data_IF_846319628769
#
_entry.id   IF_846319628769
#
_cell.length_a   1.000
_cell.length_b   1.000
_cell.length_c   1.000
_cell.angle_alpha   90.00
_cell.angle_beta   90.00
_cell.angle_gamma   90.00
#
_symmetry.space_group_name_H-M   'P 1'
#
loop_
_entity.id
_entity.type
_entity.pdbx_description
1 polymer ?
#
# COMPACT_ATOMS: atom_id res chain seq x y z
N UNK A 1 -14.82 -2.25 58.21
CA UNK A 1 -13.57 -1.74 57.84
C UNK A 1 -12.79 -3.12 56.76
N UNK A 2 -13.10 -4.12 56.67
CA UNK A 2 -12.51 -5.11 55.58
C UNK A 2 -13.36 -5.01 54.45
N UNK A 3 -14.74 -5.13 54.36
CA UNK A 3 -15.04 -4.56 52.51
C UNK A 3 -14.81 -3.07 52.24
N UNK A 4 -14.39 -2.72 53.14
CA UNK A 4 -13.74 -1.12 52.03
C UNK A 4 -12.74 -1.06 51.78
N UNK A 5 -11.68 -1.87 52.45
CA UNK A 5 -10.55 -2.30 51.81
C UNK A 5 -10.26 -3.04 50.67
N UNK A 6 -11.22 -3.96 50.83
CA UNK A 6 -10.76 -4.90 50.18
C UNK A 6 -11.77 -4.41 48.36
N UNK A 7 -12.67 -3.30 48.65
CA UNK A 7 -13.67 -3.07 47.39
C UNK A 7 -12.32 -1.42 46.83
N UNK A 8 -11.46 -0.86 47.83
CA UNK A 8 -10.46 -0.18 47.00
C UNK A 8 -9.10 -1.03 46.69
N UNK A 9 -8.66 -1.70 47.13
CA UNK A 9 -7.83 -2.93 46.41
C UNK A 9 -7.91 -3.11 45.01
N UNK A 10 -9.34 -3.84 45.07
CA UNK A 10 -10.15 -4.24 44.29
C UNK A 10 -10.05 -2.96 42.88
N UNK A 11 -10.43 -2.11 43.27
CA UNK A 11 -10.64 -1.13 42.33
C UNK A 11 -9.18 -0.50 41.53
N UNK A 12 -8.36 -0.47 42.69
CA UNK A 12 -7.38 -0.73 42.28
C UNK A 12 -6.57 -1.04 41.13
N UNK A 13 -6.70 -2.50 41.39
CA UNK A 13 -6.14 -3.58 40.48
C UNK A 13 -6.63 -3.84 39.18
N UNK A 14 -7.81 -2.97 39.43
CA UNK A 14 -8.89 -2.81 38.11
C UNK A 14 -8.34 -1.78 37.30
N UNK A 15 -7.70 -0.72 37.63
CA UNK A 15 -7.09 0.64 37.03
C UNK A 15 -6.40 -0.07 36.55
N UNK A 16 -5.23 -0.70 37.13
CA UNK A 16 -3.95 -0.71 37.01
C UNK A 16 -4.18 -2.17 35.55
N UNK A 17 -4.97 -2.97 35.63
CA UNK A 17 -5.35 -4.26 34.37
C UNK A 17 -5.98 -3.01 33.53
N UNK A 18 -6.62 -1.66 33.35
CA UNK A 18 -7.13 -1.28 32.31
C UNK A 18 -6.14 -0.55 31.62
N UNK A 19 -5.50 0.07 32.58
CA UNK A 19 -3.89 0.93 32.38
C UNK A 19 -2.44 0.25 30.96
N UNK A 20 -2.66 -1.17 31.65
CA UNK A 20 -2.11 -1.76 31.20
C UNK A 20 -2.14 -2.26 29.76
N UNK A 21 -3.67 -2.60 29.54
CA UNK A 21 -3.90 -2.98 28.62
C UNK A 21 -4.27 -1.87 27.44
N UNK A 22 -4.14 -0.63 27.69
CA UNK A 22 -4.32 0.78 27.17
C UNK A 22 -2.78 1.04 26.58
N UNK A 23 -1.73 0.58 27.42
CA UNK A 23 -0.31 0.61 27.36
C UNK A 23 0.27 -0.25 26.07
N UNK A 24 -0.62 -1.65 26.09
CA UNK A 24 0.00 -2.38 25.21
C UNK A 24 -0.72 -2.59 23.91
N UNK A 25 -2.13 -1.89 24.16
CA UNK A 25 -3.13 -1.41 22.65
C UNK A 25 -2.32 -0.46 22.04
N UNK A 26 -1.73 0.72 22.19
CA UNK A 26 -0.69 2.07 21.84
C UNK A 26 0.19 1.46 21.48
N UNK A 27 1.23 0.42 22.31
CA UNK A 27 2.35 -0.22 21.68
C UNK A 27 2.42 -1.05 20.40
N UNK A 28 1.02 -1.66 20.38
CA UNK A 28 0.58 -2.59 18.81
C UNK A 28 0.55 -1.33 17.80
N UNK A 29 -0.36 -0.40 18.37
CA UNK A 29 -1.16 -0.06 16.89
C UNK A 29 0.14 1.36 16.88
N UNK A 30 1.47 1.77 17.22
CA UNK A 30 3.04 2.28 17.28
C UNK A 30 3.56 1.44 16.51
N UNK A 31 3.40 0.22 16.34
CA UNK A 31 4.74 -0.87 15.99
C UNK A 31 4.01 -1.34 14.25
N UNK A 32 2.94 -1.06 14.21
CA UNK A 32 1.96 -1.43 12.85
C UNK A 32 2.01 -0.26 11.77
N UNK A 33 2.06 1.01 13.04
CA UNK A 33 1.85 2.18 11.72
C UNK A 33 0.52 2.71 11.77
N UNK A 34 -0.32 1.90 12.63
CA UNK A 34 -1.54 1.88 12.72
C UNK A 34 -2.64 1.26 11.71
N UNK A 35 -4.02 1.60 11.97
CA UNK A 35 -4.83 1.11 10.79
C UNK A 35 -4.46 2.31 9.32
N UNK A 36 -4.09 3.66 9.82
CA UNK A 36 -4.44 4.57 8.59
C UNK A 36 -3.53 4.99 8.11
N UNK A 37 -2.19 4.16 8.37
CA UNK A 37 -0.98 4.44 7.60
C UNK A 37 -0.46 5.89 7.94
N UNK A 38 0.13 6.22 9.07
CA UNK A 38 1.03 7.99 9.38
C UNK A 38 2.08 7.72 9.02
N UNK A 39 2.84 8.90 9.25
CA UNK A 39 4.05 8.96 8.92
C UNK A 39 4.94 7.86 9.46
N UNK A 40 4.58 6.48 10.01
CA UNK A 40 5.07 5.44 9.78
C UNK A 40 4.81 4.35 8.85
N UNK A 41 6.21 3.75 8.82
CA UNK A 41 6.53 2.98 7.75
C UNK A 41 5.35 1.83 7.83
N UNK A 42 4.42 2.03 7.11
CA UNK A 42 3.54 1.30 7.09
C UNK A 42 1.80 1.11 7.78
N UNK A 43 1.05 0.40 7.31
CA UNK A 43 -0.66 0.48 7.94
C UNK A 43 -1.42 -0.13 7.00
N UNK A 44 -2.52 -0.70 7.89
CA UNK A 44 -3.16 -1.62 6.82
C UNK A 44 -3.83 -0.55 5.05
N UNK A 45 -4.28 0.67 5.67
CA UNK A 45 -4.49 1.75 4.87
C UNK A 45 -3.55 3.47 4.56
N UNK A 46 -2.81 2.88 3.72
CA UNK A 46 -1.92 4.10 3.61
C UNK A 46 -2.45 4.93 2.39
N UNK A 47 -2.79 6.59 2.98
CA UNK A 47 -3.07 7.87 2.33
C UNK A 47 -2.56 8.98 2.29
N UNK A 48 -1.64 9.60 1.02
CA UNK A 48 -0.49 10.10 1.24
C UNK A 48 0.71 10.37 1.76
N UNK A 49 0.96 9.14 1.91
CA UNK A 49 2.08 8.62 2.70
C UNK A 49 3.23 8.58 1.64
N UNK A 50 4.76 8.84 2.35
CA UNK A 50 5.81 8.66 1.74
C UNK A 50 6.47 7.65 2.14
N UNK A 51 6.90 6.11 1.16
CA UNK A 51 7.39 5.25 1.66
C UNK A 51 5.80 4.23 2.40
N UNK A 52 7.07 3.29 3.16
CA UNK A 52 5.99 2.30 3.68
C UNK A 52 5.64 0.93 2.98
N UNK A 53 4.72 0.17 3.72
CA UNK A 53 4.18 -0.71 3.59
C UNK A 53 2.48 -0.93 4.02
N UNK A 54 2.03 -0.75 2.98
CA UNK A 54 0.60 -1.30 3.16
C UNK A 54 -0.53 -1.84 2.73
N UNK A 55 -1.60 -2.99 3.07
CA UNK A 55 -2.45 -3.57 2.31
C UNK A 55 -3.08 -2.56 1.34
N UNK A 56 -3.57 -1.86 1.02
CA UNK A 56 -4.40 -0.48 0.27
C UNK A 56 -3.52 0.43 0.86
N UNK A 57 -3.02 1.81 -0.48
CA UNK A 57 -1.93 2.80 -0.53
C UNK A 57 -2.87 3.79 -1.72
N UNK A 58 -3.19 4.96 -1.26
CA UNK A 58 -3.73 5.79 -2.51
C UNK A 58 -2.97 6.51 -2.28
N UNK A 59 -2.40 7.54 -3.42
CA UNK A 59 -2.24 9.06 -3.68
C UNK A 59 -0.64 8.99 -2.90
N UNK A 60 0.21 7.78 -2.73
CA UNK A 60 1.05 7.49 -1.99
C UNK A 60 3.06 7.88 -2.86
N UNK A 61 4.21 8.64 -2.50
CA UNK A 61 5.22 8.64 -2.88
C UNK A 61 5.93 7.32 -2.61
N UNK A 62 6.56 6.26 -3.07
CA UNK A 62 7.37 5.36 -3.30
C UNK A 62 6.35 3.89 -2.61
N UNK A 63 6.75 3.63 -1.47
CA UNK A 63 6.29 2.14 -1.14
C UNK A 63 5.95 1.12 -1.51
N UNK A 64 5.47 -0.21 -0.64
CA UNK A 64 5.11 -1.38 -0.90
C UNK A 64 2.98 -1.20 -0.63
N UNK A 65 2.73 -1.15 -1.78
CA UNK A 65 1.49 -1.66 -1.96
C UNK A 65 1.02 -3.05 -2.58
N UNK A 66 -0.36 -3.68 -1.48
CA UNK A 66 -1.03 -4.59 -2.06
C UNK A 66 -2.30 -3.73 -3.67
N UNK A 67 -3.11 -3.07 -2.93
CA UNK A 67 -3.59 -2.73 -3.90
C UNK A 67 -2.97 -1.06 -3.71
N UNK A 68 -2.74 -0.51 -4.76
CA UNK A 68 -2.13 0.74 -5.23
C UNK A 68 -3.09 1.63 -5.73
N UNK A 69 -3.68 2.35 -5.68
CA UNK A 69 -3.80 3.83 -6.41
C UNK A 69 -3.37 5.61 -6.72
N UNK A 70 -3.11 5.63 -7.57
CA UNK A 70 -2.51 7.50 -8.01
C UNK A 70 -1.36 7.48 -7.42
N UNK A 71 -0.60 6.16 -6.95
CA UNK A 71 0.97 6.49 -6.22
C UNK A 71 1.94 7.20 -7.54
N UNK A 72 3.07 7.88 -7.01
CA UNK A 72 4.37 8.42 -8.02
C UNK A 72 4.71 7.49 -7.06
N UNK A 73 5.34 6.38 -7.97
CA UNK A 73 6.64 5.27 -7.84
C UNK A 73 6.17 4.05 -7.07
N UNK A 74 7.30 3.66 -6.24
CA UNK A 74 7.49 2.39 -5.39
C UNK A 74 6.69 1.14 -6.12
N UNK A 75 6.30 0.19 -5.57
CA UNK A 75 5.74 -1.26 -5.84
C UNK A 75 4.42 -2.04 -5.63
N UNK A 76 3.56 -2.09 -6.87
CA UNK A 76 2.16 -2.79 -6.08
C UNK A 76 1.81 -3.88 -6.77
N UNK A 77 1.07 -4.90 -6.18
CA UNK A 77 0.53 -6.30 -6.76
C UNK A 77 -0.82 -5.24 -7.72
N UNK A 78 -1.66 -4.90 -7.17
CA UNK A 78 -2.81 -4.33 -7.75
C UNK A 78 -2.29 -2.51 -8.11
N UNK A 79 -1.89 -2.01 -9.35
CA UNK A 79 -1.88 -0.57 -9.86
C UNK A 79 -2.32 -0.03 -10.52
N UNK A 80 -3.39 0.67 -9.73
CA UNK A 80 -4.36 2.00 -10.95
C UNK A 80 -3.82 3.08 -10.96
N UNK A 81 -3.41 4.46 -11.82
CA UNK A 81 -3.49 5.29 -12.26
C UNK A 81 -2.15 5.79 -11.61
N UNK A 82 -1.34 4.87 -11.53
CA UNK A 82 0.21 5.40 -10.89
C UNK A 82 0.78 6.05 -11.55
N UNK A 83 1.71 6.78 -11.38
CA UNK A 83 3.00 7.25 -12.19
C UNK A 83 4.12 6.96 -11.89
N UNK A 84 4.97 6.04 -12.46
CA UNK A 84 6.08 4.73 -12.68
C UNK A 84 6.15 4.30 -11.57
N UNK A 85 7.09 3.47 -10.61
CA UNK A 85 6.69 2.48 -10.10
C UNK A 85 6.94 1.07 -10.61
N UNK A 86 6.54 0.13 -9.94
CA UNK A 86 6.34 -1.63 -10.66
C UNK A 86 5.27 -1.83 -10.21
N UNK A 87 4.45 -2.80 -10.79
CA UNK A 87 3.11 -2.86 -10.83
C UNK A 87 2.95 -4.68 -11.21
N UNK A 88 2.58 -5.87 -10.62
CA UNK A 88 2.43 -6.74 -11.18
C UNK A 88 1.39 -6.80 -12.20
N UNK A 89 0.36 -6.08 -11.64
CA UNK A 89 -1.05 -5.57 -12.44
C UNK A 89 -1.81 -4.68 -12.55
N UNK A 90 -0.91 -3.81 -13.68
CA UNK A 90 -1.13 -2.15 -14.13
C UNK A 90 -2.26 -1.92 -15.16
N UNK A 91 -2.78 -1.02 -14.33
CA UNK A 91 -4.22 -0.49 -15.47
C UNK A 91 -4.37 1.30 -15.18
N UNK A 92 -3.76 1.74 -16.79
CA UNK A 92 -4.12 3.11 -16.89
C UNK A 92 -3.11 4.22 -15.88
N UNK A 93 -1.54 3.32 -16.01
CA UNK A 93 -0.51 3.86 -15.26
C UNK A 93 -0.06 4.71 -16.27
N UNK A 94 0.74 5.62 -15.71
CA UNK A 94 2.19 6.49 -17.02
C UNK A 94 3.44 6.27 -16.28
N UNK A 95 4.23 5.75 -17.41
CA UNK A 95 5.20 5.05 -17.20
C UNK A 95 5.72 4.05 -15.68
N UNK A 96 6.61 3.75 -15.72
CA UNK A 96 6.85 2.34 -14.68
C UNK A 96 7.15 1.05 -15.52
N UNK A 97 7.23 -0.08 -14.74
CA UNK A 97 7.40 -1.02 -15.19
C UNK A 97 5.92 -1.66 -15.00
N UNK A 98 4.74 -2.83 -15.54
CA UNK A 98 4.24 -3.20 -15.42
C UNK A 98 4.14 -5.03 -15.99
N UNK A 99 4.16 -6.46 -15.53
CA UNK A 99 4.44 -7.69 -15.90
C UNK A 99 2.40 -7.63 -16.97
N UNK A 100 1.88 -7.41 -15.95
CA UNK A 100 0.51 -7.42 -16.99
C UNK A 100 -0.09 -5.77 -16.76
N UNK A 101 0.10 -5.15 -18.49
CA UNK A 101 -0.14 -3.62 -18.36
C UNK A 101 -1.82 -3.47 -19.03
N UNK A 102 -2.62 -2.60 -18.74
CA UNK A 102 -3.65 -2.64 -19.71
C UNK A 102 -4.01 -0.65 -19.46
N UNK A 103 -4.45 -0.44 -20.98
CA UNK A 103 -4.61 0.82 -20.45
C UNK A 103 -2.79 1.97 -20.71
N UNK A 104 -2.02 1.23 -20.35
CA UNK A 104 -0.58 2.35 -19.81
C UNK A 104 -0.61 3.13 -21.04
N UNK A 105 0.30 4.38 -20.30
CA UNK A 105 1.12 4.71 -21.18
C UNK A 105 2.66 5.14 -20.61
N UNK A 106 3.55 5.04 -22.07
CA UNK A 106 4.64 4.89 -21.84
C UNK A 106 5.24 3.68 -20.97
N UNK A 107 6.67 3.47 -20.34
CA UNK A 107 7.00 2.48 -19.21
C UNK A 107 6.87 1.62 -20.08
N UNK A 108 7.50 0.41 -19.18
CA UNK A 108 7.88 -1.26 -19.32
C UNK A 108 6.34 -2.20 -19.45
N UNK A 109 5.99 -2.66 -20.32
CA UNK A 109 4.90 -3.55 -20.11
C UNK A 109 5.19 -5.18 -20.77
N UNK A 110 5.49 -6.07 -19.78
CA UNK A 110 5.71 -7.71 -20.55
C UNK A 110 4.17 -8.25 -20.78
N UNK A 111 3.44 -8.28 -20.76
CA UNK A 111 1.93 -8.24 -21.31
C UNK A 111 1.26 -7.99 -21.66
N UNK A 112 -0.29 -7.73 -22.23
CA UNK A 112 -1.16 -6.40 -21.87
C UNK A 112 -2.16 -6.21 -23.27
N UNK A 113 -2.79 -4.99 -23.16
CA UNK A 113 -3.59 -5.00 -24.48
C UNK A 113 -3.94 -2.77 -23.90
N UNK A 114 -4.25 -2.76 -25.43
CA UNK A 114 -4.14 -1.15 -25.05
C UNK A 114 -3.27 0.25 -24.65
N UNK A 115 -2.28 -0.23 -24.97
CA UNK A 115 -0.89 0.91 -24.04
C UNK A 115 -0.40 1.54 -25.33
N UNK A 116 0.05 2.94 -24.68
CA UNK A 116 0.32 3.62 -25.58
C UNK A 116 2.02 3.96 -25.50
N UNK A 117 2.80 4.13 -26.39
CA UNK A 117 3.97 4.80 -26.40
C UNK A 117 4.89 3.30 -25.24
N UNK A 118 6.11 3.15 -24.74
CA UNK A 118 7.11 2.92 -24.27
C UNK A 118 7.64 1.51 -24.76
N UNK A 119 7.93 0.31 -23.96
CA UNK A 119 8.04 -0.70 -24.00
C UNK A 119 6.99 -1.66 -24.18
N UNK A 120 6.99 -2.97 -24.74
CA UNK A 120 5.53 -3.73 -24.91
C UNK A 120 6.07 -4.68 -25.37
N UNK A 121 6.45 -5.79 -24.49
CA UNK A 121 6.47 -7.19 -25.09
C UNK A 121 5.46 -8.08 -25.02
N UNK A 122 4.86 -8.86 -25.94
CA UNK A 122 3.86 -10.19 -26.11
C UNK A 122 2.60 -9.05 -25.84
N UNK A 123 2.43 -7.81 -26.44
CA UNK A 123 1.15 -7.07 -26.11
C UNK A 123 -0.01 -6.96 -27.00
N UNK A 124 -1.14 -6.67 -27.43
CA UNK A 124 -2.10 -6.67 -28.59
C UNK A 124 -2.69 -5.30 -28.14
N UNK A 125 -3.02 -4.62 -29.44
CA UNK A 125 -3.71 -3.28 -29.78
C UNK A 125 -2.81 -2.05 -29.03
N UNK A 126 -1.42 -2.09 -29.17
CA UNK A 126 -0.73 -0.94 -28.59
C UNK A 126 -0.49 0.20 -30.10
N UNK A 127 -0.44 1.42 -29.55
CA UNK A 127 0.08 2.35 -30.46
C UNK A 127 0.87 3.06 -30.34
N UNK A 128 2.10 3.03 -31.04
CA UNK A 128 3.59 3.62 -30.72
C UNK A 128 4.47 2.89 -29.86
N UNK A 129 5.48 3.50 -29.79
CA UNK A 129 6.53 2.69 -28.97
C UNK A 129 7.44 1.45 -29.23
N UNK A 130 8.15 1.02 -28.69
CA UNK A 130 8.81 -0.66 -29.06
C UNK A 130 7.86 -1.68 -29.00
N UNK A 131 7.39 -2.31 -29.59
CA UNK A 131 6.50 -3.44 -29.88
C UNK A 131 7.09 -4.67 -29.95
N UNK A 132 7.72 -5.75 -29.37
CA UNK A 132 8.73 -6.78 -29.03
C UNK A 132 8.29 -7.91 -29.45
N UNK A 133 8.67 -8.86 -31.06
CA UNK A 133 7.42 -9.28 -31.06
C UNK A 133 7.34 -10.84 -29.76
N UNK A 134 6.14 -11.90 -30.88
CA UNK A 134 5.88 -12.73 -29.38
C UNK A 134 7.25 -13.94 -29.88
N UNK A 135 7.95 -14.78 -29.36
CA UNK A 135 9.23 -15.50 -29.70
C UNK A 135 8.65 -16.90 -30.06
#
# INVERSE_FOLDING_TARGET
>A
MAKSFYATFFFLVTIMTIASMVVDARHLLANTGGLLGGASPGGLFGDKNTGGTNLLGDSNTGGTNLLGGSNTGGTNLLGGSNTGGTNLLGNGNTGGTNVLGKGNTGGTNLLGDSNTGGVNALVGGNTGGINLPHV
#
